data_IF_002939972246
#
_entry.id   IF_002939972246
#
_cell.length_a   1.000
_cell.length_b   1.000
_cell.length_c   1.000
_cell.angle_alpha   90.00
_cell.angle_beta   90.00
_cell.angle_gamma   90.00
#
_symmetry.space_group_name_H-M   'P 1'
#
loop_
_entity.id
_entity.type
_entity.pdbx_description
1 polymer ?
#
# COMPACT_ATOMS: atom_id res chain seq x y z
N UNK A 1 -1.77 -14.76 20.25
CA UNK A 1 -2.78 -14.30 19.58
C UNK A 1 -4.33 -15.03 19.93
N UNK A 2 -5.29 -14.74 20.43
CA UNK A 2 -6.47 -15.19 20.81
C UNK A 2 -7.03 -15.36 19.74
N UNK A 3 -6.68 -16.26 18.69
CA UNK A 3 -7.52 -16.72 17.72
C UNK A 3 -9.19 -16.85 17.65
N UNK A 4 -10.23 -16.13 17.56
CA UNK A 4 -11.44 -15.84 16.80
C UNK A 4 -12.23 -17.13 16.51
N UNK A 5 -11.01 -18.46 16.29
CA UNK A 5 -11.91 -19.60 15.79
C UNK A 5 -12.76 -20.06 16.72
N UNK A 6 -13.95 -20.01 16.43
CA UNK A 6 -15.24 -20.85 16.85
C UNK A 6 -15.26 -22.15 15.52
N UNK A 7 -15.01 -22.77 16.43
CA UNK A 7 -15.27 -24.75 15.50
C UNK A 7 -16.53 -25.01 15.82
N UNK A 8 -17.64 -24.89 15.33
CA UNK A 8 -18.63 -25.34 15.32
C UNK A 8 -19.06 -26.55 15.73
N UNK A 9 -18.55 -27.35 14.69
CA UNK A 9 -18.48 -28.97 14.88
C UNK A 9 -18.30 -29.16 16.53
N UNK A 10 -16.98 -28.91 16.82
CA UNK A 10 -16.63 -28.95 18.36
C UNK A 10 -17.62 -27.86 19.12
N UNK A 11 -17.76 -26.95 19.03
CA UNK A 11 -18.77 -26.51 20.28
C UNK A 11 -20.52 -27.25 20.04
N UNK A 12 -20.71 -28.21 18.81
CA UNK A 12 -22.07 -28.84 19.16
C UNK A 12 -21.59 -30.08 19.90
N UNK A 13 -20.65 -30.43 19.60
CA UNK A 13 -20.05 -32.13 20.81
C UNK A 13 -20.03 -31.10 21.86
N UNK A 14 -19.43 -30.14 22.30
CA UNK A 14 -18.82 -29.99 24.08
C UNK A 14 -20.42 -29.39 24.75
N UNK A 15 -21.50 -29.13 23.64
CA UNK A 15 -22.45 -28.19 23.95
C UNK A 15 -24.04 -29.65 24.63
N UNK A 16 -23.63 -30.48 23.72
CA UNK A 16 -25.35 -31.92 23.40
C UNK A 16 -24.44 -32.29 24.57
N UNK A 17 -25.75 -32.45 25.81
CA UNK A 17 -25.78 -33.34 26.92
C UNK A 17 -25.32 -34.82 26.38
N UNK A 18 -24.55 -36.08 26.74
CA UNK A 18 -24.14 -37.00 26.24
C UNK A 18 -25.68 -37.92 26.57
N UNK A 19 -26.38 -37.64 27.33
CA UNK A 19 -27.76 -38.33 27.55
C UNK A 19 -28.73 -38.32 26.37
N UNK A 20 -28.86 -36.71 25.49
CA UNK A 20 -29.35 -36.47 24.57
C UNK A 20 -29.04 -37.06 23.02
N UNK A 21 -27.27 -36.88 23.14
CA UNK A 21 -26.38 -36.76 21.95
C UNK A 21 -26.36 -38.17 21.05
N UNK A 22 -27.92 -38.35 20.39
CA UNK A 22 -28.01 -39.23 19.54
C UNK A 22 -27.48 -38.38 18.40
N UNK A 23 -26.49 -39.80 17.30
CA UNK A 23 -25.63 -39.45 16.17
C UNK A 23 -26.45 -38.32 14.90
N UNK A 24 -27.83 -38.58 14.56
CA UNK A 24 -28.69 -37.86 14.07
C UNK A 24 -28.89 -36.38 14.51
N UNK A 25 -29.47 -36.51 15.78
CA UNK A 25 -29.49 -35.27 15.90
C UNK A 25 -28.12 -33.76 15.96
N UNK A 26 -26.97 -34.55 16.07
CA UNK A 26 -25.23 -33.75 16.34
C UNK A 26 -25.45 -33.40 14.97
N UNK A 27 -25.94 -34.55 13.68
CA UNK A 27 -25.55 -33.85 12.59
C UNK A 27 -26.24 -33.19 12.17
N UNK A 28 -27.95 -32.75 12.63
CA UNK A 28 -28.80 -31.59 12.58
C UNK A 28 -28.18 -30.56 12.82
N UNK A 29 -27.55 -30.84 14.15
CA UNK A 29 -27.03 -29.66 14.69
C UNK A 29 -26.25 -28.68 13.85
N UNK A 30 -25.51 -29.72 13.59
CA UNK A 30 -23.95 -29.32 12.17
C UNK A 30 -24.33 -28.69 11.25
N UNK A 31 -25.67 -29.22 10.74
CA UNK A 31 -26.16 -28.90 9.42
C UNK A 31 -26.34 -27.10 9.38
N UNK A 32 -27.27 -27.22 11.24
CA UNK A 32 -27.91 -25.84 10.64
C UNK A 32 -26.57 -24.74 11.41
N UNK A 33 -25.98 -24.91 12.09
CA UNK A 33 -24.46 -24.07 12.23
C UNK A 33 -23.65 -23.81 11.24
N UNK A 34 -23.49 -24.56 9.73
CA UNK A 34 -23.18 -24.20 8.98
C UNK A 34 -23.09 -23.04 8.07
N UNK A 35 -24.15 -21.90 8.43
CA UNK A 35 -24.09 -20.41 8.12
C UNK A 35 -23.41 -19.87 9.13
N UNK A 36 -23.26 -19.92 10.09
CA UNK A 36 -22.53 -19.62 11.14
C UNK A 36 -20.78 -19.68 10.76
N UNK A 37 -20.48 -20.84 10.37
CA UNK A 37 -18.80 -21.24 10.04
C UNK A 37 -18.74 -20.06 8.71
N UNK A 38 -19.64 -20.14 8.07
CA UNK A 38 -19.66 -19.00 7.05
C UNK A 38 -19.60 -17.22 6.81
N UNK A 39 -20.49 -17.46 7.93
CA UNK A 39 -20.15 -15.97 9.31
C UNK A 39 -18.94 -15.68 9.49
N UNK A 40 -18.54 -16.47 10.12
CA UNK A 40 -17.71 -16.24 10.90
C UNK A 40 -16.37 -16.54 10.12
N UNK A 41 -16.04 -17.07 9.15
CA UNK A 41 -14.64 -16.64 8.36
C UNK A 41 -14.84 -15.51 7.50
N UNK A 42 -16.05 -15.20 6.80
CA UNK A 42 -16.19 -13.52 6.48
C UNK A 42 -15.71 -11.93 7.57
N UNK A 43 -16.00 -12.81 9.20
CA UNK A 43 -15.97 -11.95 10.20
C UNK A 43 -14.62 -12.03 10.17
N UNK A 44 -13.65 -12.91 10.20
CA UNK A 44 -11.94 -13.05 10.10
C UNK A 44 -10.95 -12.36 9.07
N UNK A 45 -11.78 -12.23 7.67
CA UNK A 45 -11.14 -11.86 6.83
C UNK A 45 -11.06 -10.29 6.94
N UNK A 46 -12.52 -10.21 7.60
CA UNK A 46 -12.66 -8.41 7.44
C UNK A 46 -11.93 -7.68 8.92
N UNK A 47 -12.16 -8.52 10.16
CA UNK A 47 -11.01 -8.95 11.28
C UNK A 47 -9.56 -8.47 11.44
N UNK A 48 -9.04 -9.39 10.22
CA UNK A 48 -7.58 -9.46 9.73
C UNK A 48 -7.63 -7.86 8.76
N UNK A 49 -8.16 -7.71 8.14
CA UNK A 49 -8.39 -6.81 7.32
C UNK A 49 -8.00 -5.27 8.06
N UNK A 50 -9.07 -5.03 9.07
CA UNK A 50 -9.00 -4.06 9.97
C UNK A 50 -7.86 -3.94 11.10
N UNK A 51 -7.72 -5.06 11.43
CA UNK A 51 -6.21 -4.75 11.82
C UNK A 51 -5.19 -4.37 11.60
N UNK A 52 -5.07 -4.62 10.18
CA UNK A 52 -3.64 -4.15 9.14
C UNK A 52 -3.94 -2.69 8.91
N UNK A 53 -5.51 -2.48 8.51
CA UNK A 53 -5.85 -0.38 8.73
C UNK A 53 -5.24 -0.01 9.39
N UNK A 54 -5.66 -0.57 10.77
CA UNK A 54 -5.28 -0.27 12.50
C UNK A 54 -4.01 0.14 12.80
N UNK A 55 -3.07 -0.89 12.27
CA UNK A 55 -1.46 -0.65 12.99
C UNK A 55 -1.09 0.26 11.59
N UNK A 56 -1.85 0.33 10.76
CA UNK A 56 -0.85 1.41 9.48
C UNK A 56 -0.91 3.00 9.95
N UNK A 57 0.55 3.55 9.63
CA UNK A 57 1.29 4.25 10.19
C UNK A 57 1.66 4.69 8.65
N UNK A 58 2.33 6.13 8.87
CA UNK A 58 3.14 7.03 7.70
C UNK A 58 4.55 6.87 6.91
N UNK A 59 4.80 5.40 7.72
CA UNK A 59 6.21 5.06 7.49
C UNK A 59 5.85 4.30 5.72
N UNK A 60 6.48 5.03 5.08
CA UNK A 60 6.72 4.27 3.56
C UNK A 60 6.80 2.64 3.25
N UNK A 61 7.42 2.21 3.91
CA UNK A 61 7.55 0.37 4.40
C UNK A 61 6.28 0.01 4.37
N UNK A 62 5.48 0.48 6.06
CA UNK A 62 3.63 0.37 6.15
C UNK A 62 2.97 0.82 4.47
N UNK A 63 2.87 1.69 4.24
CA UNK A 63 2.49 2.14 3.15
C UNK A 63 2.62 1.60 2.28
N UNK A 64 3.58 1.09 1.56
CA UNK A 64 3.71 0.33 0.43
C UNK A 64 3.59 -1.13 0.79
N UNK A 65 3.39 -2.07 1.68
CA UNK A 65 3.05 -3.36 2.05
C UNK A 65 1.48 -3.24 2.30
N UNK A 66 1.07 -1.74 2.56
CA UNK A 66 -1.08 -2.11 2.78
C UNK A 66 -1.39 -1.75 1.19
N UNK A 67 -0.45 -0.74 0.53
CA UNK A 67 -1.19 -1.04 -0.74
C UNK A 67 -0.77 -2.00 -1.73
N UNK A 68 0.50 -2.53 -1.51
CA UNK A 68 0.25 -3.79 -2.47
C UNK A 68 -0.49 -5.19 -2.10
N UNK A 69 -0.48 -5.29 -0.70
CA UNK A 69 -1.37 -6.21 -0.28
C UNK A 69 -2.93 -5.95 -0.90
N UNK A 70 -3.44 -4.74 -0.79
CA UNK A 70 -4.85 -4.53 -1.25
C UNK A 70 -5.10 -4.40 -2.60
N UNK A 71 -3.84 -4.41 -3.64
CA UNK A 71 -4.13 -3.94 -4.84
C UNK A 71 -3.36 -5.24 -5.81
N UNK A 72 -2.67 -5.95 -5.04
CA UNK A 72 -1.93 -6.94 -5.96
C UNK A 72 -2.67 -7.35 -6.90
N UNK A 73 -4.07 -7.61 -6.64
CA UNK A 73 -4.87 -8.24 -7.76
C UNK A 73 -5.23 -7.90 -9.03
N UNK A 74 -4.82 -6.67 -8.97
CA UNK A 74 -4.75 -5.87 -10.32
C UNK A 74 -3.58 -5.73 -11.46
N UNK A 75 -2.76 -6.16 -10.59
CA UNK A 75 -1.24 -6.17 -11.62
C UNK A 75 -1.06 -7.28 -12.67
N UNK A 76 -0.80 -6.89 -13.46
CA UNK A 76 -0.42 -7.99 -14.77
C UNK A 76 0.55 -9.15 -14.08
N UNK A 77 1.25 -8.73 -13.46
CA UNK A 77 2.17 -9.83 -12.94
C UNK A 77 2.04 -9.83 -11.92
N UNK A 78 2.13 -10.97 -10.85
CA UNK A 78 2.48 -11.03 -9.33
C UNK A 78 3.93 -10.77 -8.40
N UNK A 79 4.90 -10.53 -9.49
CA UNK A 79 5.85 -10.17 -8.74
C UNK A 79 6.09 -8.42 -8.88
N UNK A 80 5.22 -8.05 -9.91
CA UNK A 80 5.30 -6.33 -9.21
C UNK A 80 4.70 -5.77 -8.13
N UNK A 81 5.11 -5.14 -8.00
CA UNK A 81 4.73 -3.74 -6.65
C UNK A 81 5.05 -2.71 -6.56
N UNK A 82 4.23 -2.27 -5.52
CA UNK A 82 4.13 -0.80 -5.91
C UNK A 82 5.26 -0.43 -4.67
N UNK A 83 5.87 1.30 -5.47
CA UNK A 83 7.08 1.14 -4.76
C UNK A 83 6.67 2.45 -4.90
N UNK A 84 6.94 3.46 -3.20
CA UNK A 84 7.32 4.75 -3.24
C UNK A 84 8.58 5.49 -3.32
N UNK A 85 8.70 6.06 -3.64
CA UNK A 85 10.44 6.90 -4.46
C UNK A 85 10.28 8.41 -3.49
N UNK A 86 11.20 8.45 -3.05
CA UNK A 86 11.09 10.63 -2.75
C UNK A 86 10.75 11.01 -4.27
N UNK A 87 10.23 12.38 -3.98
CA UNK A 87 9.88 12.79 -5.27
C UNK A 87 11.18 13.55 -5.75
N UNK A 88 10.92 14.10 -7.32
CA UNK A 88 11.84 14.40 -8.08
C UNK A 88 12.70 15.72 -7.44
N UNK A 89 13.58 15.93 -7.24
CA UNK A 89 14.80 16.69 -6.81
C UNK A 89 14.73 17.94 -7.94
N UNK A 90 13.77 18.90 -7.90
CA UNK A 90 14.71 19.99 -9.00
C UNK A 90 15.59 20.76 -9.24
N UNK A 91 16.98 20.89 -9.58
CA UNK A 91 18.04 21.12 -9.58
C UNK A 91 19.13 20.35 -9.59
N UNK A 92 20.31 20.75 -9.59
CA UNK A 92 21.53 20.30 -9.81
C UNK A 92 22.33 20.56 -8.10
N UNK A 93 22.58 19.61 -7.75
CA UNK A 93 23.51 19.78 -6.29
C UNK A 93 24.98 20.15 -6.00
N UNK A 94 25.16 21.21 -5.94
CA UNK A 94 26.75 21.63 -5.76
C UNK A 94 27.47 21.22 -4.58
N UNK A 95 28.58 20.36 -5.01
CA UNK A 95 29.45 19.98 -4.26
C UNK A 95 30.80 20.97 -3.53
N UNK A 96 31.26 20.63 -2.75
CA UNK A 96 32.92 21.60 -2.17
C UNK A 96 33.69 20.68 -3.08
N UNK A 97 34.48 21.06 -3.74
CA UNK A 97 35.86 20.31 -4.62
C UNK A 97 36.65 19.28 -3.72
N UNK A 98 36.54 19.07 -2.41
CA UNK A 98 37.20 17.84 -2.33
C UNK A 98 36.30 16.65 -1.55
N UNK A 99 35.53 16.43 -1.98
CA UNK A 99 34.03 15.88 -2.09
C UNK A 99 34.19 14.87 -3.61
N UNK A 100 35.27 14.11 -3.54
CA UNK A 100 35.91 13.65 -4.75
C UNK A 100 35.06 12.12 -5.33
N UNK A 101 33.81 11.74 -4.16
CA UNK A 101 33.18 10.60 -3.95
C UNK A 101 31.83 10.86 -4.33
N UNK A 102 31.20 12.26 -4.58
CA UNK A 102 30.09 13.19 -5.01
C UNK A 102 30.11 12.96 -6.82
N UNK A 103 29.16 12.31 -7.00
CA UNK A 103 29.04 12.09 -8.46
C UNK A 103 29.25 13.12 -9.47
N UNK A 104 29.75 13.13 -10.25
CA UNK A 104 29.97 14.66 -11.54
C UNK A 104 28.29 15.34 -11.18
N UNK A 105 27.86 16.32 -11.12
CA UNK A 105 27.23 16.70 -11.54
C UNK A 105 27.22 17.58 -12.51
N UNK A 106 26.31 17.22 -13.91
CA UNK A 106 26.13 17.64 -15.04
C UNK A 106 25.51 18.74 -14.90
N UNK A 107 26.38 19.53 -15.03
CA UNK A 107 25.48 21.22 -14.88
C UNK A 107 25.57 21.75 -16.33
N UNK A 108 24.11 22.08 -16.73
CA UNK A 108 24.38 22.18 -18.50
C UNK A 108 24.11 23.92 -18.17
N UNK A 109 24.55 24.98 -18.69
CA UNK A 109 23.93 26.62 -18.84
C UNK A 109 23.22 26.45 -20.26
N UNK A 110 22.18 27.15 -20.12
CA UNK A 110 21.80 27.54 -21.50
C UNK A 110 21.97 28.87 -21.92
N UNK A 111 22.06 29.44 -23.22
CA UNK A 111 22.03 30.42 -23.80
C UNK A 111 20.95 31.15 -23.26
N UNK A 112 20.71 32.12 -23.27
CA UNK A 112 19.62 33.24 -23.67
C UNK A 112 18.15 32.99 -24.80
N UNK A 113 19.57 32.57 -25.88
CA UNK A 113 18.85 31.98 -27.22
C UNK A 113 18.00 31.31 -27.72
N UNK A 114 18.34 30.24 -26.77
CA UNK A 114 18.17 28.27 -27.02
C UNK A 114 17.01 28.11 -26.13
N UNK A 115 16.29 28.88 -25.62
CA UNK A 115 14.82 28.94 -25.17
C UNK A 115 14.71 27.62 -24.37
N UNK A 116 15.71 27.27 -23.84
CA UNK A 116 15.96 26.43 -22.63
C UNK A 116 15.72 27.10 -20.94
N UNK A 117 15.49 26.85 -20.36
CA UNK A 117 15.80 26.87 -19.42
C UNK A 117 16.91 25.95 -18.30
N UNK A 118 17.94 26.62 -17.53
CA UNK A 118 18.94 26.39 -16.98
C UNK A 118 18.19 25.30 -15.36
N UNK A 119 18.63 24.01 -15.37
CA UNK A 119 17.79 23.62 -13.78
C UNK A 119 19.10 24.58 -12.79
N UNK A 120 17.99 25.13 -11.31
CA UNK A 120 18.37 25.59 -10.16
C UNK A 120 19.49 25.14 -10.02
N UNK A 121 20.76 26.18 -9.13
CA UNK A 121 21.50 25.30 -8.21
C UNK A 121 21.48 25.14 -7.13
N UNK A 122 21.45 24.74 -5.92
CA UNK A 122 21.60 24.36 -4.65
C UNK A 122 22.35 23.63 -3.90
N UNK A 123 22.63 24.26 -2.87
CA UNK A 123 23.57 23.58 -2.05
C UNK A 123 23.31 21.98 -1.50
N UNK A 124 24.02 21.07 -1.03
CA UNK A 124 23.18 19.87 -0.73
C UNK A 124 22.96 20.01 0.48
N UNK A 125 22.99 20.67 1.38
CA UNK A 125 22.44 20.64 2.61
C UNK A 125 21.03 21.91 2.30
N UNK A 126 21.59 22.72 1.59
CA UNK A 126 19.63 23.60 1.60
C UNK A 126 18.57 22.80 1.32
N UNK A 127 17.91 23.61 1.90
CA UNK A 127 16.14 22.11 2.12
C UNK A 127 16.08 22.45 0.43
N UNK A 128 15.93 21.98 -0.85
CA UNK A 128 15.85 21.33 -1.78
C UNK A 128 14.60 22.37 -2.01
N UNK A 129 14.45 23.10 -2.64
CA UNK A 129 13.09 23.73 -3.66
C UNK A 129 12.24 22.71 -3.91
N UNK A 130 11.15 23.04 -3.63
CA UNK A 130 10.52 21.93 -3.27
C UNK A 130 10.05 21.44 -5.10
N UNK A 131 10.02 20.33 -5.01
CA UNK A 131 9.69 19.60 -6.13
C UNK A 131 7.86 19.63 -5.97
N UNK A 132 7.22 19.54 -7.34
CA UNK A 132 5.90 19.46 -7.34
C UNK A 132 5.64 18.52 -6.41
N UNK A 133 6.25 17.30 -6.62
CA UNK A 133 5.49 16.32 -5.35
C UNK A 133 6.65 16.07 -4.00
N UNK A 134 6.62 15.71 -3.06
CA UNK A 134 7.15 15.65 -2.13
C UNK A 134 7.63 13.94 -2.14
N UNK A 135 6.79 12.99 -2.75
CA UNK A 135 7.03 11.83 -3.07
C UNK A 135 6.63 11.21 -4.53
N UNK A 136 6.59 10.05 -4.85
CA UNK A 136 6.17 9.50 -6.03
C UNK A 136 5.80 7.95 -5.58
N UNK A 137 4.60 7.58 -5.93
CA UNK A 137 3.94 6.55 -6.07
C UNK A 137 4.22 5.64 -7.58
N UNK A 138 5.06 4.93 -7.45
CA UNK A 138 5.24 4.06 -8.97
C UNK A 138 4.51 2.99 -8.98
N UNK A 139 3.07 2.81 -9.88
CA UNK A 139 2.45 1.81 -9.83
C UNK A 139 3.06 0.98 -11.05
N UNK A 140 2.95 -0.27 -10.95
CA UNK A 140 3.17 -0.85 -12.03
C UNK A 140 2.11 -1.48 -13.13
N UNK A 141 2.40 -2.37 -14.27
CA UNK A 141 1.00 -2.04 -15.56
C UNK A 141 0.01 -2.92 -14.58
N UNK A 142 -1.48 -2.81 -15.18
CA UNK A 142 -2.32 -2.94 -14.73
C UNK A 142 -3.14 -3.82 -15.70
N UNK A 143 -4.27 -4.56 -15.12
CA UNK A 143 -4.94 -5.38 -16.05
C UNK A 143 -6.46 -4.88 -15.95
N UNK A 144 -6.20 -3.91 -16.86
CA UNK A 144 -7.26 -3.00 -17.95
C UNK A 144 -8.34 -3.97 -17.93
N UNK A 145 -8.54 -4.83 -17.97
CA UNK A 145 -9.79 -6.01 -17.81
C UNK A 145 -10.56 -5.74 -16.78
N UNK A 146 -10.00 -5.75 -15.64
CA UNK A 146 -10.29 -5.88 -14.47
C UNK A 146 -10.89 -4.31 -13.77
N UNK A 147 -10.30 -3.24 -14.05
CA UNK A 147 -10.30 -1.89 -13.45
C UNK A 147 -9.69 -0.72 -14.32
N UNK A 148 -10.22 0.75 -14.26
CA UNK A 148 -9.57 1.31 -14.88
C UNK A 148 -8.40 2.11 -14.17
N UNK A 149 -7.54 2.47 -14.95
CA UNK A 149 -6.06 3.24 -14.38
C UNK A 149 -6.74 4.63 -13.40
N UNK A 150 -7.46 5.04 -14.14
CA UNK A 150 -8.38 6.34 -13.35
C UNK A 150 -8.84 5.72 -11.58
N UNK A 151 -9.56 4.53 -11.94
CA UNK A 151 -10.49 4.02 -10.61
C UNK A 151 -9.29 3.92 -9.57
N UNK A 152 -8.10 3.17 -9.61
CA UNK A 152 -7.27 2.33 -8.96
C UNK A 152 -6.65 3.75 -8.58
N UNK A 153 -6.12 5.04 -9.36
CA UNK A 153 -5.58 6.46 -8.97
C UNK A 153 -6.31 6.93 -7.63
N UNK A 154 -7.59 6.78 -8.09
CA UNK A 154 -8.57 7.30 -7.02
C UNK A 154 -8.51 6.38 -6.04
N UNK A 155 -8.66 5.14 -5.72
CA UNK A 155 -8.51 4.24 -4.66
C UNK A 155 -6.94 4.57 -4.22
N UNK A 156 -6.00 4.51 -4.50
CA UNK A 156 -4.46 4.64 -4.21
C UNK A 156 -4.19 6.00 -4.04
N UNK A 157 -5.29 6.87 -4.23
CA UNK A 157 -4.93 8.18 -3.04
C UNK A 157 -5.38 9.00 -2.11
N UNK A 158 -6.79 7.85 -2.28
CA UNK A 158 -7.39 7.89 -1.13
C UNK A 158 -7.26 6.94 0.25
N UNK A 159 -6.13 6.06 -0.24
CA UNK A 159 -5.49 5.46 1.20
C UNK A 159 -3.87 6.63 1.20
N UNK A 160 -3.37 7.07 0.22
CA UNK A 160 -2.56 7.57 0.49
C UNK A 160 -2.33 8.88 1.05
N UNK A 161 -3.48 9.86 0.50
CA UNK A 161 -4.03 11.08 1.34
C UNK A 161 -4.11 10.65 2.99
N UNK A 162 -5.43 9.58 3.58
CA UNK A 162 -5.61 8.97 4.56
C UNK A 162 -4.53 9.08 5.45
N UNK A 163 -3.23 8.38 5.43
CA UNK A 163 -2.18 8.08 5.93
C UNK A 163 -0.74 8.79 5.82
N UNK A 164 -0.75 9.69 4.25
CA UNK A 164 0.66 11.32 4.73
C UNK A 164 0.63 11.75 5.45
N UNK A 165 1.51 12.50 5.83
CA UNK A 165 1.75 13.52 6.71
C UNK A 165 1.09 14.92 6.04
N UNK A 166 0.30 15.65 7.02
CA UNK A 166 -0.01 16.79 6.52
C UNK A 166 0.55 17.52 5.62
N UNK A 167 0.40 18.28 4.65
CA UNK A 167 1.22 19.15 3.67
C UNK A 167 1.96 18.50 2.58
N UNK A 168 2.24 17.20 3.08
CA UNK A 168 3.00 16.12 1.41
C UNK A 168 2.15 16.31 0.45
N UNK A 169 2.50 16.78 -0.81
CA UNK A 169 2.38 16.57 -1.93
C UNK A 169 2.49 14.92 -2.56
N UNK A 170 1.63 14.64 -3.12
CA UNK A 170 2.50 12.74 -3.69
C UNK A 170 2.01 12.61 -5.60
N UNK A 171 2.47 12.27 -6.13
CA UNK A 171 2.21 11.72 -7.57
C UNK A 171 2.35 10.49 -7.55
N UNK A 172 1.20 10.07 -8.44
CA UNK A 172 1.15 8.32 -8.95
C UNK A 172 1.39 8.29 -10.50
N UNK A 173 2.47 7.58 -10.35
CA UNK A 173 2.98 7.22 -11.91
C UNK A 173 2.75 6.02 -12.56
N UNK A 174 2.69 5.36 -13.60
CA UNK A 174 2.40 3.94 -14.05
C UNK A 174 3.62 3.30 -15.14
N UNK A 175 4.38 2.47 -14.94
CA UNK A 175 5.31 1.86 -15.34
C UNK A 175 5.07 0.88 -16.24
#
# INVERSE_FOLDING_TARGET
MRSYRINTNRLVNELVPHYIGGRKLILLLQSWLRPLDTLNQKWKEWADDKRIEASMTSQVIMLEYFLNRKYRKYFTSPSQHIVISDGEVNGVPLYWADNSSAGKSDMVLYNASEGKTSKALHWKDEKQPTSECSFIVNCPSIDTTQITQEELTGMISYWVHKYSISGKKFKVIYE
#
